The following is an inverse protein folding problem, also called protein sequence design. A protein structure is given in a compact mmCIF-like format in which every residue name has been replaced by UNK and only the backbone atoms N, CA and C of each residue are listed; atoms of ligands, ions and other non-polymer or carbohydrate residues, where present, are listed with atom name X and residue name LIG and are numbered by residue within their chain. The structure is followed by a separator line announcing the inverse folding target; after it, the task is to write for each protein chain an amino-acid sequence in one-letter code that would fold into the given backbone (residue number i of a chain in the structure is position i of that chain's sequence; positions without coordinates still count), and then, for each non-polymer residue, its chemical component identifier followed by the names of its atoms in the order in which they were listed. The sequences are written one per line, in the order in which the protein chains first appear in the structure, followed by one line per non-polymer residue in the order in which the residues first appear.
data_IF_798757009381
#
_entry.id   IF_798757009381
#
_cell.length_a   1.000
_cell.length_b   1.000
_cell.length_c   1.000
_cell.angle_alpha   90.00
_cell.angle_beta   90.00
_cell.angle_gamma   90.00
#
_symmetry.space_group_name_H-M   'P 1'
#
loop_
_entity.id
_entity.type
_entity.pdbx_description
1 polymer ?
#
# COMPACT_ATOMS: atom_id res chain seq x y z
N UNK A 1 2.33 13.00 11.23
CA UNK A 1 1.72 11.71 10.76
C UNK A 1 0.85 11.51 11.70
N UNK A 2 -0.28 11.15 11.12
CA UNK A 2 -0.90 10.30 11.90
C UNK A 2 -1.03 9.06 12.33
N UNK A 3 -0.65 8.15 13.17
CA UNK A 3 -0.93 6.65 13.19
C UNK A 3 -2.19 6.31 12.76
N UNK A 4 -3.24 6.30 13.41
CA UNK A 4 -4.26 5.45 12.05
C UNK A 4 -4.13 5.88 10.77
N UNK A 5 -3.57 6.06 10.30
CA UNK A 5 -3.18 6.06 8.60
C UNK A 5 -1.98 4.91 8.41
N UNK A 6 -1.21 4.68 9.16
CA UNK A 6 -0.39 3.40 9.38
C UNK A 6 -1.60 1.97 9.28
N UNK A 7 -2.19 2.56 10.34
CA UNK A 7 -3.36 0.85 10.46
C UNK A 7 -3.78 0.62 9.59
N UNK A 8 -4.69 1.54 8.55
CA UNK A 8 -5.26 1.86 7.32
C UNK A 8 -4.38 0.74 6.14
N UNK A 9 -3.14 1.21 6.22
CA UNK A 9 -2.58 0.46 5.19
C UNK A 9 -2.29 -1.14 5.19
N UNK A 10 -2.52 -1.53 6.35
CA UNK A 10 -2.62 -2.78 6.56
C UNK A 10 -3.45 -3.51 6.75
N UNK A 11 -4.35 -2.95 6.62
CA UNK A 11 -5.93 -3.05 7.44
C UNK A 11 -6.84 -3.21 5.79
N UNK A 12 -6.57 -2.34 4.88
CA UNK A 12 -7.36 -1.74 4.14
C UNK A 12 -7.01 -2.21 2.38
N UNK A 13 -8.02 -3.00 1.94
CA UNK A 13 -7.43 -3.36 0.45
C UNK A 13 -7.89 -2.69 -0.50
N UNK A 14 -7.13 -3.02 -1.79
CA UNK A 14 -7.70 -2.26 -3.12
C UNK A 14 -8.69 -2.34 -3.31
N UNK A 15 -9.62 -1.74 -3.65
CA UNK A 15 -11.60 -1.60 -3.76
C UNK A 15 -11.38 -1.66 -5.53
N UNK A 16 -10.65 -1.79 -6.21
CA UNK A 16 -10.40 -1.66 -7.67
C UNK A 16 -9.21 -2.18 -8.58
N UNK A 17 -9.04 -2.01 -9.50
CA UNK A 17 -7.56 -2.61 -10.54
C UNK A 17 -7.38 -3.81 -10.67
N UNK A 18 -5.91 -4.00 -11.17
CA UNK A 18 -5.26 -5.40 -11.24
C UNK A 18 -4.77 -5.96 -9.69
N UNK A 19 -5.00 -5.24 -8.88
CA UNK A 19 -4.61 -5.63 -7.57
C UNK A 19 -5.71 -5.50 -6.36
N UNK A 20 -7.03 -5.47 -6.65
CA UNK A 20 -8.28 -5.54 -6.11
C UNK A 20 -8.05 -6.42 -4.58
N UNK A 21 -8.56 -6.25 -3.76
CA UNK A 21 -8.61 -7.69 -2.66
C UNK A 21 -7.17 -7.19 -2.19
N UNK A 22 -5.53 -6.74 -2.75
CA UNK A 22 -4.87 -6.84 -1.59
C UNK A 22 -4.95 -5.50 -0.87
N UNK A 23 -3.85 -5.88 0.18
CA UNK A 23 -3.51 -4.89 1.53
C UNK A 23 -3.16 -3.55 0.06
N UNK A 24 -3.09 -2.67 1.31
CA UNK A 24 -2.51 -1.24 0.44
C UNK A 24 -1.52 -1.32 1.02
N UNK A 25 -0.46 -1.73 2.35
CA UNK A 25 0.83 -2.58 2.32
C UNK A 25 1.36 -3.48 1.46
N UNK A 26 0.49 -3.84 1.12
CA UNK A 26 1.03 -4.89 -0.27
C UNK A 26 1.25 -4.65 -1.36
N UNK A 27 0.67 -3.64 -1.67
CA UNK A 27 0.96 -3.10 -3.42
C UNK A 27 2.10 -2.88 -3.89
N UNK A 28 2.71 -3.33 -5.00
CA UNK A 28 3.92 -3.35 -5.62
C UNK A 28 3.89 -2.45 -5.85
N UNK A 29 5.78 -1.61 -5.65
CA UNK A 29 6.21 -0.39 -5.95
C UNK A 29 5.91 0.14 -7.37
N UNK A 30 5.61 -0.72 -8.36
CA UNK A 30 5.89 -0.06 -9.35
C UNK A 30 4.08 0.27 -9.77
N UNK A 31 3.67 -0.34 -8.97
CA UNK A 31 1.92 0.42 -9.37
C UNK A 31 1.64 1.40 -8.36
N UNK A 32 2.34 1.53 -7.59
CA UNK A 32 2.21 2.86 -6.83
C UNK A 32 2.87 4.37 -7.10
N UNK A 33 4.24 3.76 -8.05
CA UNK A 33 4.80 4.27 -9.03
C UNK A 33 3.78 4.68 -10.10
N UNK A 34 3.51 3.92 -10.78
CA UNK A 34 2.28 4.24 -11.65
C UNK A 34 1.51 5.34 -11.29
N UNK A 35 0.83 5.32 -9.73
CA UNK A 35 -0.09 6.34 -9.37
C UNK A 35 0.49 7.46 -9.07
N UNK A 36 1.65 7.66 -8.49
CA UNK A 36 2.86 8.90 -8.49
C UNK A 36 2.89 9.81 -9.70
N UNK A 37 2.52 9.28 -11.15
CA UNK A 37 2.73 9.57 -12.21
C UNK A 37 1.66 10.09 -12.77
N UNK A 38 0.53 9.61 -13.16
CA UNK A 38 -1.13 9.68 -13.29
C UNK A 38 -2.07 10.44 -12.57
N UNK A 39 -1.65 10.21 -10.93
CA UNK A 39 -1.83 11.03 -9.92
C UNK A 39 -2.96 9.97 -8.87
N UNK A 40 -3.06 10.54 -7.45
CA UNK A 40 -3.72 9.37 -6.58
C UNK A 40 -5.01 10.16 -6.84
N UNK A 41 -5.98 8.80 -6.60
CA UNK A 41 -6.87 9.25 -6.73
C UNK A 41 -7.81 9.98 -5.22
N UNK A 42 -8.93 10.98 -5.70
CA UNK A 42 -9.47 11.64 -4.48
C UNK A 42 -9.92 11.03 -3.24
N UNK A 43 -9.63 11.63 -2.19
CA UNK A 43 -10.30 11.35 -0.74
C UNK A 43 -9.21 10.22 0.28
N UNK A 44 -9.63 9.55 1.04
CA UNK A 44 -8.88 8.46 1.43
C UNK A 44 -8.12 8.08 1.02
N UNK A 45 -8.02 6.94 -0.27
CA UNK A 45 -7.59 6.31 -0.62
C UNK A 45 -6.60 6.50 -1.68
N UNK A 46 -6.42 7.93 -1.94
CA UNK A 46 -5.64 8.40 -2.43
C UNK A 46 -4.49 8.78 -1.62
N UNK A 47 -4.85 9.50 -0.62
CA UNK A 47 -3.78 9.84 0.38
C UNK A 47 -3.06 8.40 1.06
N UNK A 48 -3.57 7.16 1.50
CA UNK A 48 -3.14 5.90 1.39
C UNK A 48 -2.54 5.57 0.98
N UNK A 49 -2.61 5.52 -0.86
CA UNK A 49 -1.89 5.43 -1.90
C UNK A 49 -0.24 5.81 -1.77
N UNK A 50 -0.75 7.50 -1.39
CA UNK A 50 0.40 8.29 -1.57
C UNK A 50 1.35 7.85 -0.80
N UNK A 51 0.66 7.74 0.71
CA UNK A 51 1.54 7.67 2.07
C UNK A 51 1.98 6.01 1.52
N UNK A 52 1.96 5.27 1.19
CA UNK A 52 2.27 3.75 0.65
C UNK A 52 3.48 4.05 -0.49
N UNK A 53 3.55 5.08 -1.23
CA UNK A 53 4.48 5.21 -2.10
C UNK A 53 5.76 5.83 -1.32
N UNK A 54 5.32 7.19 -0.45
CA UNK A 54 6.43 7.39 0.24
C UNK A 54 7.53 6.62 1.20
N UNK A 55 6.19 5.62 1.52
CA UNK A 55 6.98 4.48 2.82
C UNK A 55 7.50 3.53 1.36
N UNK A 56 7.04 3.10 0.29
CA UNK A 56 8.10 1.81 0.09
C UNK A 56 9.52 2.84 -0.86
N UNK A 57 9.13 4.18 -1.55
CA UNK A 57 10.44 5.12 -2.15
C UNK A 57 11.41 5.15 -1.23
N UNK A 58 11.18 5.24 0.06
CA UNK A 58 12.02 5.26 1.45
C UNK A 58 13.11 4.04 1.85
N UNK A 59 12.05 2.86 1.28
CA UNK A 59 12.47 0.92 1.31
C UNK A 59 12.18 1.48 3.19
N UNK A 60 11.43 2.05 3.92
CA UNK A 60 10.47 2.21 5.15
C UNK A 60 9.32 0.63 5.27
N UNK A 61 9.42 -0.15 4.30
CA UNK A 61 7.83 -1.23 4.32
C UNK A 61 8.03 -1.66 5.52
N UNK A 62 9.65 -2.10 6.00
CA UNK A 62 9.19 -3.24 7.39
C UNK A 62 8.79 -2.39 8.19
N UNK A 63 8.49 -1.23 8.89
CA UNK A 63 7.93 -0.26 9.73
C UNK A 63 6.89 -0.69 10.33
N UNK A 64 5.67 -1.20 9.09
CA UNK A 64 4.78 -1.87 9.12
C UNK A 64 4.44 -2.87 9.63
N UNK A 65 5.43 -4.08 9.55
CA UNK A 65 5.59 -5.43 10.18
C UNK A 65 5.08 -5.48 11.71
N UNK A 66 5.56 -5.02 12.77
CA UNK A 66 4.64 -5.06 13.92
C UNK A 66 3.35 -4.69 14.12
N UNK A 67 2.74 -3.90 13.19
CA UNK A 67 1.64 -3.46 13.46
C UNK A 67 0.61 -4.71 12.40
N UNK A 68 0.98 -5.48 11.79
CA UNK A 68 0.37 -5.92 10.80
C UNK A 68 -0.23 -7.45 11.43
N UNK A 69 -2.02 -7.73 11.53
CA UNK A 69 -2.64 -8.59 11.83
C UNK A 69 -2.52 -9.75 10.71
N UNK A 70 -1.74 -9.76 9.65
CA UNK A 70 -1.76 -11.05 9.08
C UNK A 70 0.31 -10.77 8.25
N UNK A 71 0.26 -12.14 7.93
CA UNK A 71 1.66 -11.80 7.41
C UNK A 71 2.31 -11.05 6.09
N UNK A 72 3.44 -10.25 5.83
CA UNK A 72 3.61 -10.00 4.46
C UNK A 72 3.45 -10.61 3.17
N UNK A 73 2.34 -10.22 2.26
CA UNK A 73 2.00 -10.90 0.88
C UNK A 73 2.79 -10.36 0.13
N UNK A 74 3.82 -10.86 -0.16
CA UNK A 74 4.89 -10.55 -1.38
C UNK A 74 4.07 -10.43 -2.92
N UNK A 75 4.16 -9.54 -3.73
CA UNK A 75 3.67 -9.94 -5.06
C UNK A 75 4.05 -11.07 -5.89
N UNK A 76 5.13 -11.17 -5.39
CA UNK A 76 5.99 -12.19 -6.07
C UNK A 76 5.14 -13.80 -5.81
N UNK A 77 4.90 -14.11 -4.29
CA UNK A 77 4.32 -14.95 -3.54
C UNK A 77 2.79 -15.42 -4.60
N UNK A 78 2.07 -14.71 -4.89
CA UNK A 78 1.40 -15.31 -6.01
C UNK A 78 0.99 -15.00 -7.39
N UNK A 79 1.52 -16.38 -8.78
CA UNK A 79 2.45 -16.33 -9.09
C UNK A 79 1.64 -15.18 -10.58
N UNK A 80 2.82 -14.64 -11.10
CA UNK A 80 2.50 -13.92 -12.33
C UNK A 80 3.24 -14.84 -13.58
#
# INVERSE_FOLDING_TARGET
MNPEKLKLLVTQEMPFGKYKGRLIADLPGHYLNWFAREGFPKGELGGLLALMQEIDHNGLSEILDPIRTRPRQSYKDRGA
#
